data_IF_978782818924
#
_entry.id   IF_978782818924
#
_cell.length_a   1.000
_cell.length_b   1.000
_cell.length_c   1.000
_cell.angle_alpha   90.00
_cell.angle_beta   90.00
_cell.angle_gamma   90.00
#
_symmetry.space_group_name_H-M   'P 1'
#
loop_
_entity.id
_entity.type
_entity.pdbx_description
1 polymer ?
#
# COMPACT_ATOMS: atom_id res chain seq x y z
N UNK A 1 -3.78 -25.11 -5.05
CA UNK A 1 -2.44 -24.00 -5.15
C UNK A 1 -2.58 -22.51 -4.76
N UNK A 2 -2.73 -22.57 -3.10
CA UNK A 2 -3.06 -20.96 -2.73
C UNK A 2 -2.44 -19.91 -3.25
N UNK A 3 -2.53 -19.26 -4.53
CA UNK A 3 -1.72 -18.12 -4.53
C UNK A 3 -1.42 -17.18 -3.56
N UNK A 4 -0.34 -17.42 -3.17
CA UNK A 4 0.35 -16.12 -2.34
C UNK A 4 -0.25 -15.32 -2.74
N UNK A 5 -1.56 -14.01 -2.42
CA UNK A 5 -1.29 -12.75 -3.08
C UNK A 5 0.04 -12.00 -2.53
N UNK A 6 0.57 -11.34 -3.20
CA UNK A 6 1.62 -10.33 -3.25
C UNK A 6 1.13 -8.94 -3.35
N UNK A 7 1.50 -8.01 -2.14
CA UNK A 7 0.92 -6.63 -2.21
C UNK A 7 2.55 -5.51 -2.18
N UNK A 8 1.81 -4.73 -3.02
CA UNK A 8 3.29 -3.45 -3.34
C UNK A 8 2.66 -2.49 -2.62
N UNK A 9 3.13 -1.92 -2.07
CA UNK A 9 2.92 -0.27 -1.36
C UNK A 9 3.74 0.74 -2.45
N UNK A 10 3.10 1.54 -3.02
CA UNK A 10 3.48 2.55 -3.64
C UNK A 10 3.07 4.21 -3.64
N UNK A 11 3.86 5.03 -3.37
CA UNK A 11 3.14 6.61 -2.92
C UNK A 11 2.98 6.76 -4.03
N UNK A 12 1.58 7.27 -3.94
CA UNK A 12 1.40 7.96 -5.12
C UNK A 12 1.84 9.34 -5.95
N UNK A 13 2.28 10.14 -4.91
CA UNK A 13 2.67 11.76 -5.20
C UNK A 13 3.91 11.63 -6.51
N UNK A 14 4.74 10.37 -5.94
CA UNK A 14 6.00 10.19 -6.74
C UNK A 14 6.04 9.05 -7.55
N UNK A 15 5.08 8.24 -7.03
CA UNK A 15 5.37 6.43 -7.65
C UNK A 15 6.16 5.64 -6.95
N UNK A 16 6.65 6.14 -5.92
CA UNK A 16 7.62 5.70 -4.88
C UNK A 16 7.52 4.23 -4.59
N UNK A 17 7.96 3.33 -4.57
CA UNK A 17 7.92 1.77 -4.22
C UNK A 17 8.09 1.90 -2.96
N UNK A 18 7.34 1.98 -2.08
CA UNK A 18 7.91 1.57 -0.81
C UNK A 18 7.76 0.77 -0.14
N UNK A 19 7.11 -0.76 -0.57
CA UNK A 19 6.98 -1.85 -0.53
C UNK A 19 6.90 -2.54 -1.48
N UNK A 20 8.01 -3.69 -1.85
CA UNK A 20 7.59 -4.59 -3.12
C UNK A 20 7.40 -6.04 -3.36
N UNK A 21 6.83 -6.83 -3.45
CA UNK A 21 6.11 -8.42 -3.64
C UNK A 21 5.93 -8.75 -1.82
N UNK A 22 5.56 -7.96 -0.91
CA UNK A 22 5.39 -8.21 0.28
C UNK A 22 4.08 -9.59 0.45
N UNK A 23 3.86 -9.86 1.81
CA UNK A 23 2.88 -10.66 2.33
C UNK A 23 1.75 -9.31 3.27
N UNK A 24 0.97 -10.46 3.57
CA UNK A 24 -0.33 -9.27 4.21
C UNK A 24 0.47 -9.05 5.92
N UNK A 25 1.37 -9.53 5.96
CA UNK A 25 2.05 -9.22 7.41
C UNK A 25 2.91 -8.28 7.33
N UNK A 26 3.79 -8.09 6.12
CA UNK A 26 4.83 -7.15 6.09
C UNK A 26 3.79 -5.45 5.60
N UNK A 27 2.53 -5.71 4.98
CA UNK A 27 2.17 -5.18 4.64
C UNK A 27 1.34 -4.22 5.98
N UNK A 28 0.98 -4.79 7.10
CA UNK A 28 0.13 -4.97 8.57
C UNK A 28 1.60 -3.94 9.18
N UNK A 29 2.56 -4.27 9.44
CA UNK A 29 3.78 -4.17 10.12
C UNK A 29 4.32 -2.84 9.25
N UNK A 30 4.51 -2.47 8.08
CA UNK A 30 4.14 -1.10 7.19
C UNK A 30 3.56 -0.02 7.54
N UNK A 31 2.33 -0.52 7.81
CA UNK A 31 1.15 0.61 8.54
C UNK A 31 1.35 0.63 9.76
N UNK A 32 1.49 -0.39 10.59
CA UNK A 32 1.67 -0.06 12.15
C UNK A 32 2.68 0.74 12.23
N UNK A 33 3.91 0.66 11.41
CA UNK A 33 5.42 2.12 11.67
C UNK A 33 4.91 3.34 10.61
N UNK A 34 3.88 3.01 9.64
CA UNK A 34 3.46 4.65 9.29
C UNK A 34 2.17 4.58 9.19
N UNK A 35 1.56 4.63 9.90
CA UNK A 35 -0.04 5.13 10.10
C UNK A 35 -0.15 6.65 10.33
N UNK A 36 1.04 7.29 10.81
CA UNK A 36 0.98 8.69 10.71
C UNK A 36 1.80 9.45 9.99
N UNK A 37 2.18 8.88 8.97
CA UNK A 37 2.69 9.39 7.67
C UNK A 37 1.85 9.23 6.78
N UNK A 38 0.88 8.17 6.13
CA UNK A 38 0.66 7.88 5.04
C UNK A 38 -1.39 8.01 5.41
N UNK A 39 -2.29 8.70 4.42
CA UNK A 39 -3.52 8.80 5.10
C UNK A 39 -4.49 8.09 3.97
N UNK A 40 -3.75 8.44 3.17
CA UNK A 40 -4.57 7.46 1.60
C UNK A 40 -4.77 6.22 1.74
N UNK A 41 -5.27 5.50 1.37
CA UNK A 41 -5.42 4.14 0.75
C UNK A 41 -5.98 3.67 -0.70
N UNK A 42 -5.49 3.56 -1.31
CA UNK A 42 -6.21 2.48 -2.33
C UNK A 42 -5.77 1.50 -2.88
N UNK A 43 -6.49 0.83 -3.67
CA UNK A 43 -5.97 -0.34 -4.04
C UNK A 43 -6.33 -0.99 -5.28
N UNK A 44 -5.38 -0.78 -6.31
CA UNK A 44 -5.64 -1.51 -7.70
C UNK A 44 -5.71 -2.32 -7.51
N UNK A 45 -6.06 -3.50 -8.87
CA UNK A 45 -6.01 -5.04 -9.15
C UNK A 45 -6.59 -5.51 -7.62
N UNK A 46 -7.70 -5.87 -6.80
CA UNK A 46 -7.61 -6.61 -5.88
C UNK A 46 -8.18 -7.91 -6.13
N UNK A 47 -8.43 -8.43 -7.22
CA UNK A 47 -8.87 -9.89 -7.53
C UNK A 47 -7.69 -10.31 -8.26
N UNK A 48 -6.19 -9.69 -8.29
CA UNK A 48 -5.35 -9.96 -8.66
C UNK A 48 -4.11 -11.00 -7.92
N UNK A 49 -3.26 -12.00 -8.52
CA UNK A 49 -2.26 -12.88 -7.42
C UNK A 49 -1.36 -11.62 -6.93
N UNK A 50 -1.05 -9.85 -7.78
CA UNK A 50 -0.32 -9.30 -6.97
C UNK A 50 -1.22 -8.09 -6.79
N UNK A 51 -1.53 -7.41 -5.73
CA UNK A 51 -2.39 -6.22 -5.45
C UNK A 51 -1.44 -4.89 -5.24
N UNK A 52 -2.04 -3.36 -5.95
CA UNK A 52 -0.92 -2.54 -6.07
C UNK A 52 -1.64 -1.72 -4.95
N UNK A 53 -1.05 -1.33 -3.71
CA UNK A 53 -2.07 -0.64 -2.93
C UNK A 53 -0.94 0.92 -3.15
N UNK A 54 -2.01 2.21 -3.35
CA UNK A 54 -1.32 3.08 -3.51
C UNK A 54 -1.61 4.14 -2.09
N UNK A 55 -0.55 4.80 -1.70
CA UNK A 55 -0.82 5.34 -0.75
C UNK A 55 -0.74 6.83 -0.78
N UNK A 56 -0.97 7.62 0.08
CA UNK A 56 -0.69 9.32 -0.03
C UNK A 56 0.02 9.86 1.22
N UNK A 57 0.74 10.54 1.31
CA UNK A 57 1.35 11.08 2.22
C UNK A 57 1.06 12.65 2.50
N UNK A 58 0.40 13.07 1.42
CA UNK A 58 -0.24 14.46 1.93
C UNK A 58 -1.52 14.32 2.53
N UNK A 59 -1.61 15.07 3.72
CA UNK A 59 -2.93 15.23 4.19
C UNK A 59 -4.47 15.78 3.12
N UNK A 60 -5.72 14.98 3.20
CA UNK A 60 -6.42 15.65 2.22
C UNK A 60 -6.41 17.49 2.76
N UNK A 61 -6.17 18.01 2.22
CA UNK A 61 -6.71 19.53 2.47
C UNK A 61 -7.74 19.82 2.72
N UNK A 62 -8.22 19.46 4.23
CA UNK A 62 -9.93 19.46 4.59
C UNK A 62 -10.77 21.08 3.58
N UNK A 63 -11.19 20.67 2.73
CA UNK A 63 -12.48 21.78 2.47
C UNK A 63 -13.74 21.15 3.58
#
# INVERSE_FOLDING_TARGET
>A
MNAEIRYSIILEHNAEVLLANASMAQVEAFWDANDSRYFGLHMEDPCGSHVRVMVTDEMPEDE
#
